data_IF_359818626340
#
_entry.id   IF_359818626340
#
_cell.length_a   1.000
_cell.length_b   1.000
_cell.length_c   1.000
_cell.angle_alpha   90.00
_cell.angle_beta   90.00
_cell.angle_gamma   90.00
#
_symmetry.space_group_name_H-M   'P 1'
#
loop_
_entity.id
_entity.type
_entity.pdbx_description
1 polymer ?
#
# COMPACT_ATOMS: atom_id res chain seq x y z
N UNK A 1 -79.24 -23.41 35.67
CA UNK A 1 -78.29 -22.22 34.69
C UNK A 1 -77.22 -22.40 34.89
N UNK A 2 -75.86 -22.54 33.69
CA UNK A 2 -75.26 -23.09 33.67
C UNK A 2 -74.43 -21.68 33.63
N UNK A 3 -73.43 -21.28 34.56
CA UNK A 3 -72.61 -19.78 34.40
C UNK A 3 -71.25 -20.74 33.21
N UNK A 4 -70.94 -19.49 32.32
CA UNK A 4 -69.94 -19.59 31.42
C UNK A 4 -68.94 -18.78 31.80
N UNK A 5 -67.56 -20.15 32.00
CA UNK A 5 -66.26 -19.62 32.29
C UNK A 5 -65.25 -19.77 30.85
N UNK A 6 -64.98 -18.47 30.85
CA UNK A 6 -63.91 -17.84 30.14
C UNK A 6 -62.75 -17.85 30.47
N UNK A 7 -62.61 -18.93 29.63
CA UNK A 7 -60.64 -19.29 29.21
C UNK A 7 -59.83 -18.10 29.00
N UNK A 8 -58.75 -17.28 29.86
CA UNK A 8 -58.03 -16.31 29.47
C UNK A 8 -56.73 -17.02 29.10
N UNK A 9 -56.40 -17.16 27.90
CA UNK A 9 -55.34 -17.39 27.27
C UNK A 9 -53.77 -16.53 27.39
N UNK A 10 -53.50 -16.17 28.30
CA UNK A 10 -52.09 -15.93 28.49
C UNK A 10 -50.78 -16.34 27.76
N UNK A 11 -50.77 -15.35 26.57
CA UNK A 11 -49.39 -15.97 25.65
C UNK A 11 -48.41 -15.04 26.22
N UNK A 12 -47.82 -16.40 27.08
CA UNK A 12 -46.33 -15.84 27.27
C UNK A 12 -45.53 -15.94 26.26
N UNK A 13 -45.16 -14.58 25.74
CA UNK A 13 -43.78 -14.69 24.85
C UNK A 13 -42.46 -14.67 25.93
N UNK A 14 -41.86 -15.91 26.04
CA UNK A 14 -40.90 -16.41 26.47
C UNK A 14 -39.88 -15.27 25.63
N UNK A 15 -38.71 -14.62 26.07
CA UNK A 15 -38.19 -13.30 25.62
C UNK A 15 -36.81 -14.55 25.22
N UNK A 16 -36.51 -14.40 23.59
CA UNK A 16 -35.73 -14.79 22.93
C UNK A 16 -34.00 -14.09 23.45
N UNK A 17 -33.66 -15.11 24.11
CA UNK A 17 -32.05 -14.76 24.60
C UNK A 17 -31.10 -14.40 23.09
N UNK A 18 -30.09 -13.25 23.58
CA UNK A 18 -29.46 -12.61 22.74
C UNK A 18 -27.95 -13.92 22.17
N UNK A 19 -27.79 -15.26 22.78
CA UNK A 19 -27.18 -16.56 22.86
C UNK A 19 -27.88 -17.06 21.88
N UNK A 20 -29.16 -16.95 21.89
CA UNK A 20 -30.01 -18.20 20.82
C UNK A 20 -29.91 -17.74 19.56
N UNK A 21 -30.33 -16.28 19.43
CA UNK A 21 -29.30 -15.58 17.99
C UNK A 21 -28.05 -15.53 17.61
N UNK A 22 -27.28 -15.41 18.33
CA UNK A 22 -25.83 -16.14 17.90
C UNK A 22 -25.61 -17.57 17.59
N UNK A 23 -26.36 -18.70 18.03
CA UNK A 23 -25.92 -20.41 18.17
C UNK A 23 -26.85 -20.39 17.05
N UNK A 24 -28.14 -19.61 15.70
CA UNK A 24 -28.35 -20.01 15.09
C UNK A 24 -27.97 -19.80 13.36
N UNK A 25 -27.03 -18.88 13.25
CA UNK A 25 -26.25 -18.26 11.97
C UNK A 25 -25.67 -19.74 11.99
N UNK A 26 -25.97 -20.93 11.11
CA UNK A 26 -25.70 -21.94 10.98
C UNK A 26 -24.17 -21.68 10.67
N UNK A 27 -23.38 -23.21 10.86
CA UNK A 27 -22.01 -23.38 10.00
C UNK A 27 -22.39 -23.30 8.42
N UNK A 28 -22.34 -22.50 7.81
CA UNK A 28 -22.18 -22.91 5.81
C UNK A 28 -20.70 -22.66 6.43
N UNK A 29 -20.30 -24.22 5.23
CA UNK A 29 -19.12 -23.91 5.28
C UNK A 29 -18.29 -23.30 4.47
N UNK A 30 -17.15 -22.65 5.33
CA UNK A 30 -16.60 -21.50 4.80
C UNK A 30 -15.49 -22.55 3.56
N UNK A 31 -15.66 -23.49 3.23
CA UNK A 31 -15.13 -24.21 2.11
C UNK A 31 -15.38 -24.16 0.77
N UNK A 32 -16.17 -23.25 0.49
CA UNK A 32 -17.17 -22.88 -0.75
C UNK A 32 -16.60 -21.65 -1.75
N UNK A 33 -15.53 -20.71 -0.95
CA UNK A 33 -14.74 -19.71 -1.50
C UNK A 33 -13.13 -19.79 -1.67
N UNK A 34 -12.72 -21.22 -1.21
CA UNK A 34 -10.84 -21.47 -1.24
C UNK A 34 -11.43 -21.99 -2.71
N UNK A 35 -11.51 -21.55 -3.63
CA UNK A 35 -11.18 -21.23 -5.29
C UNK A 35 -9.26 -21.61 -5.03
N UNK A 36 -8.73 -22.79 -5.37
CA UNK A 36 -7.93 -22.99 -5.46
C UNK A 36 -7.36 -21.83 -6.25
N UNK A 37 -6.37 -20.82 -5.59
CA UNK A 37 -5.73 -19.91 -6.49
C UNK A 37 -4.59 -20.71 -6.81
N UNK A 38 -4.40 -20.28 -8.39
CA UNK A 38 -3.16 -20.91 -9.08
C UNK A 38 -2.02 -21.00 -8.39
N UNK A 39 -0.92 -21.47 -8.75
CA UNK A 39 0.19 -21.71 -7.83
C UNK A 39 1.03 -20.02 -8.66
N UNK A 40 1.87 -19.67 -7.90
CA UNK A 40 2.45 -18.93 -8.64
C UNK A 40 2.89 -19.01 -10.08
N UNK A 41 2.76 -18.27 -11.05
CA UNK A 41 3.15 -18.46 -12.18
C UNK A 41 4.50 -18.60 -12.26
N UNK A 42 5.05 -19.88 -12.71
CA UNK A 42 6.74 -20.11 -12.60
C UNK A 42 7.58 -19.00 -13.60
N UNK A 43 6.65 -19.02 -14.72
CA UNK A 43 7.44 -17.67 -15.60
C UNK A 43 7.44 -15.76 -15.29
N UNK A 44 6.54 -15.65 -14.29
CA UNK A 44 6.75 -14.26 -13.68
C UNK A 44 7.16 -13.94 -12.42
N UNK A 45 7.04 -15.02 -11.48
CA UNK A 45 7.38 -14.92 -10.12
C UNK A 45 6.18 -14.06 -9.39
N UNK A 46 5.20 -13.67 -10.06
CA UNK A 46 3.77 -13.12 -9.49
C UNK A 46 3.25 -14.09 -9.05
N UNK A 47 2.02 -14.33 -7.53
CA UNK A 47 1.00 -14.78 -7.71
C UNK A 47 -0.15 -14.28 -8.00
N UNK A 48 -0.47 -13.10 -7.90
CA UNK A 48 -1.85 -12.33 -8.30
C UNK A 48 -2.01 -11.62 -9.70
N UNK A 49 -0.78 -11.36 -10.18
CA UNK A 49 -0.56 -11.06 -11.60
C UNK A 49 0.19 -11.91 -12.34
N UNK A 50 -0.29 -11.48 -13.82
CA UNK A 50 0.54 -12.12 -15.17
C UNK A 50 1.71 -11.22 -15.79
N UNK A 51 2.52 -11.75 -16.18
CA UNK A 51 3.03 -10.86 -16.51
C UNK A 51 3.11 -9.62 -17.70
N UNK A 52 1.79 -9.73 -18.32
CA UNK A 52 1.48 -8.05 -18.78
C UNK A 52 0.91 -7.11 -17.32
N UNK A 53 0.23 -7.45 -16.78
CA UNK A 53 -0.12 -7.01 -15.80
C UNK A 53 1.17 -6.47 -14.66
N UNK A 54 1.73 -7.42 -14.61
CA UNK A 54 3.31 -6.75 -13.76
C UNK A 54 4.09 -5.78 -14.31
N UNK A 55 4.11 -6.11 -15.62
CA UNK A 55 4.71 -4.87 -16.79
C UNK A 55 3.90 -3.76 -16.35
N UNK A 56 2.55 -3.29 -16.69
CA UNK A 56 1.96 -2.03 -16.70
C UNK A 56 2.10 -1.56 -15.68
N UNK A 57 2.27 -2.73 -14.38
CA UNK A 57 2.34 -1.61 -13.17
C UNK A 57 3.90 -1.59 -12.83
N UNK A 58 4.46 -2.04 -13.37
CA UNK A 58 6.12 -1.50 -13.69
C UNK A 58 6.44 -0.35 -13.95
N UNK A 59 5.95 0.04 -15.18
CA UNK A 59 5.97 0.76 -16.07
C UNK A 59 5.30 2.44 -15.31
N UNK A 60 3.79 2.18 -14.65
CA UNK A 60 3.15 3.19 -14.08
C UNK A 60 3.75 3.08 -12.54
N UNK A 61 4.32 2.60 -12.01
CA UNK A 61 4.49 2.75 -10.78
C UNK A 61 6.53 3.74 -10.97
N UNK A 62 6.98 3.24 -12.11
CA UNK A 62 8.13 4.01 -11.97
C UNK A 62 7.83 5.36 -13.04
N UNK A 63 6.77 5.64 -13.34
CA UNK A 63 6.38 7.08 -14.00
C UNK A 63 5.45 8.11 -12.41
N UNK A 64 4.90 7.39 -11.47
CA UNK A 64 5.02 7.36 -10.20
C UNK A 64 6.03 8.45 -9.36
N UNK A 65 6.75 7.62 -9.37
CA UNK A 65 8.07 7.67 -8.37
C UNK A 65 9.30 6.69 -9.47
N UNK A 66 9.67 7.55 -10.18
CA UNK A 66 10.81 7.82 -11.00
C UNK A 66 12.15 7.31 -10.15
N UNK A 67 13.18 6.25 -10.28
CA UNK A 67 14.41 6.10 -9.99
C UNK A 67 15.64 6.62 -11.14
N UNK A 68 16.53 6.19 -10.39
CA UNK A 68 17.84 7.03 -11.35
C UNK A 68 17.75 6.22 -13.08
N UNK A 69 17.25 5.34 -13.40
CA UNK A 69 17.23 4.93 -14.82
C UNK A 69 15.85 5.33 -15.55
N UNK A 70 15.38 6.20 -14.50
CA UNK A 70 13.84 6.68 -15.22
C UNK A 70 13.78 8.18 -15.52
N UNK A 71 14.83 8.68 -14.63
CA UNK A 71 14.79 10.34 -14.80
C UNK A 71 16.68 10.47 -14.34
N UNK A 72 17.39 10.81 -14.87
CA UNK A 72 18.71 11.20 -14.81
C UNK A 72 18.92 12.47 -13.46
N UNK A 73 17.44 13.33 -13.19
CA UNK A 73 17.55 13.89 -12.14
C UNK A 73 17.28 13.19 -10.97
N UNK A 74 16.82 12.01 -10.75
CA UNK A 74 16.67 11.36 -9.39
C UNK A 74 17.91 10.55 -9.47
N UNK A 75 19.27 11.04 -9.39
CA UNK A 75 20.60 10.52 -9.02
C UNK A 75 20.89 10.63 -7.89
N UNK A 76 20.96 8.94 -7.63
CA UNK A 76 21.31 8.97 -6.06
C UNK A 76 19.98 9.00 -5.28
N UNK A 77 18.51 8.74 -5.73
CA UNK A 77 17.61 8.54 -5.20
C UNK A 77 16.93 7.40 -6.25
N UNK A 78 16.41 5.95 -5.19
CA UNK A 78 15.47 5.37 -5.81
C UNK A 78 14.05 5.54 -5.68
N UNK A 79 13.46 5.00 -6.89
CA UNK A 79 12.37 4.94 -7.29
C UNK A 79 11.87 3.48 -7.49
N UNK A 80 10.49 3.14 -7.53
CA UNK A 80 9.36 2.19 -7.33
C UNK A 80 10.19 0.89 -7.39
N UNK A 81 11.19 1.41 -8.75
CA UNK A 81 11.76 -0.43 -9.51
C UNK A 81 12.61 -0.60 -8.34
N UNK A 82 13.97 0.03 -7.93
CA UNK A 82 15.05 -0.17 -6.95
C UNK A 82 13.63 -0.89 -5.48
N UNK A 83 12.91 -0.02 -5.12
CA UNK A 83 11.88 -0.31 -3.66
C UNK A 83 11.26 -1.78 -4.13
N UNK A 84 11.23 -2.12 -5.03
CA UNK A 84 10.38 -3.47 -5.45
C UNK A 84 8.97 -3.33 -5.42
N UNK A 85 8.70 -2.21 -5.55
CA UNK A 85 6.68 -2.19 -5.33
C UNK A 85 5.50 -2.97 -6.04
N UNK A 86 5.93 -3.69 -7.27
CA UNK A 86 5.02 -4.03 -8.01
C UNK A 86 5.21 -5.58 -7.05
N UNK A 87 6.57 -5.95 -6.60
CA UNK A 87 6.32 -6.98 -5.84
C UNK A 87 5.66 -7.06 -4.29
N UNK A 88 5.90 -5.97 -3.72
CA UNK A 88 5.01 -5.53 -2.73
C UNK A 88 3.43 -5.71 -2.80
N UNK A 89 2.41 -5.53 -4.16
CA UNK A 89 1.80 -5.01 -4.51
C UNK A 89 1.07 -6.08 -4.50
N UNK A 90 2.01 -7.28 -5.32
CA UNK A 90 1.31 -8.63 -5.79
C UNK A 90 1.63 -9.73 -4.61
N UNK A 91 2.30 -9.35 -3.36
CA UNK A 91 1.95 -9.97 -2.00
C UNK A 91 0.91 -9.62 -1.41
N UNK A 92 0.62 -8.25 -1.24
CA UNK A 92 -0.31 -7.65 -0.65
C UNK A 92 -1.71 -8.04 -1.22
N UNK A 93 -1.77 -8.33 -2.58
CA UNK A 93 -3.13 -8.60 -3.32
C UNK A 93 -3.07 -10.81 -3.03
N UNK A 94 -1.75 -10.95 -2.73
CA UNK A 94 -1.67 -12.23 -2.95
C UNK A 94 -1.75 -12.90 -1.35
N UNK A 95 -2.21 -11.74 -0.19
CA UNK A 95 -1.72 -12.40 1.54
C UNK A 95 -2.03 -12.59 1.40
N UNK A 96 -3.60 -14.00 1.50
CA UNK A 96 -4.11 -15.00 2.06
C UNK A 96 -4.07 -16.57 1.45
N UNK A 97 -2.52 -16.03 0.16
CA UNK A 97 -2.09 -17.15 -0.92
C UNK A 97 -1.07 -17.66 0.34
N UNK A 98 -0.62 -17.13 1.41
CA UNK A 98 0.30 -17.45 2.33
C UNK A 98 0.29 -18.25 3.20
N UNK A 99 0.95 -18.95 3.97
CA UNK A 99 0.97 -20.24 5.37
C UNK A 99 1.98 -19.44 5.96
N UNK A 100 2.16 -18.70 7.06
CA UNK A 100 0.62 -18.14 7.77
C UNK A 100 0.51 -17.10 6.11
N UNK A 101 -0.82 -16.53 6.63
CA UNK A 101 -1.16 -15.14 5.53
C UNK A 101 -0.24 -13.83 5.63
N UNK A 102 0.37 -13.98 4.82
CA UNK A 102 1.23 -12.38 4.65
C UNK A 102 0.42 -10.94 4.88
N UNK A 103 -0.16 -10.93 5.60
CA UNK A 103 -0.64 -9.83 6.52
C UNK A 103 -1.12 -10.05 8.08
N UNK A 104 -1.04 -9.01 8.67
CA UNK A 104 -0.72 -9.11 10.20
C UNK A 104 -1.82 -7.96 11.11
N UNK A 105 -2.15 -8.29 12.52
CA UNK A 105 -2.10 -7.37 13.19
C UNK A 105 -1.49 -6.15 13.58
N UNK A 106 -0.17 -6.97 13.71
CA UNK A 106 0.63 -6.25 14.31
C UNK A 106 2.47 -6.44 14.06
N UNK A 107 3.68 -6.09 14.14
CA UNK A 107 4.69 -6.46 13.98
C UNK A 107 4.74 -6.33 11.77
N UNK A 108 6.02 -7.00 11.66
CA UNK A 108 7.08 -7.20 12.31
C UNK A 108 7.97 -6.21 13.32
N UNK A 109 8.40 -6.25 14.38
CA UNK A 109 8.64 -5.09 15.36
C UNK A 109 10.25 -5.62 14.89
N UNK A 110 11.27 -5.48 14.23
CA UNK A 110 12.71 -4.85 13.95
C UNK A 110 13.92 -4.20 14.81
N UNK A 111 14.46 -4.12 15.22
CA UNK A 111 15.11 -3.31 15.99
C UNK A 111 16.33 -2.43 14.76
N UNK A 112 16.00 -2.01 13.52
CA UNK A 112 17.02 -1.92 12.50
C UNK A 112 17.76 -0.21 12.60
N UNK A 113 17.63 0.21 14.14
CA UNK A 113 18.98 1.50 14.20
C UNK A 113 19.49 1.17 14.90
N UNK A 114 20.27 0.26 14.91
CA UNK A 114 21.48 -0.72 15.06
C UNK A 114 21.07 -1.77 16.63
N UNK A 115 20.31 -2.33 16.42
CA UNK A 115 19.97 -3.72 17.27
C UNK A 115 20.37 -4.61 16.66
N UNK A 116 20.52 -5.96 17.75
CA UNK A 116 20.93 -6.91 16.84
C UNK A 116 19.08 -7.98 16.65
N UNK A 117 18.76 -7.59 17.71
CA UNK A 117 17.25 -8.54 17.80
C UNK A 117 16.57 -7.97 16.50
N UNK A 118 16.29 -9.29 15.93
CA UNK A 118 15.21 -9.66 14.26
C UNK A 118 13.97 -10.00 15.35
N UNK A 119 12.52 -9.09 15.23
CA UNK A 119 11.85 -9.63 15.59
C UNK A 119 10.56 -10.38 14.64
N UNK A 120 11.28 -10.29 13.59
CA UNK A 120 10.30 -11.08 12.36
C UNK A 120 9.51 -12.36 13.08
N UNK A 121 9.66 -13.34 14.00
CA UNK A 121 9.18 -13.95 14.68
C UNK A 121 7.82 -13.25 15.21
N UNK A 122 7.99 -12.31 15.54
CA UNK A 122 6.47 -11.52 16.58
C UNK A 122 5.69 -11.13 15.68
N UNK A 123 5.48 -11.44 14.39
CA UNK A 123 4.08 -11.12 13.69
C UNK A 123 2.73 -11.57 14.81
N UNK A 124 1.75 -10.31 14.72
CA UNK A 124 0.70 -10.49 15.73
C UNK A 124 -0.12 -11.64 14.74
N UNK A 125 -0.47 -12.18 14.66
CA UNK A 125 -1.78 -12.59 13.53
C UNK A 125 -3.35 -11.99 13.62
N UNK A 126 -3.76 -12.13 12.65
CA UNK A 126 -5.67 -11.36 12.74
C UNK A 126 -6.20 -12.08 13.66
N UNK A 127 -6.87 -11.55 14.05
CA UNK A 127 -8.15 -12.42 14.38
C UNK A 127 -9.35 -12.67 13.34
N UNK A 128 -10.23 -13.28 14.55
CA UNK A 128 -11.22 -13.67 12.61
C UNK A 128 -12.16 -12.44 12.25
N UNK A 129 -12.07 -11.40 13.25
CA UNK A 129 -13.00 -10.02 12.09
C UNK A 129 -11.87 -9.24 11.72
N UNK A 130 -10.77 -9.15 12.00
CA UNK A 130 -9.73 -8.82 11.03
C UNK A 130 -9.29 -9.50 9.91
N UNK A 131 -8.97 -10.80 9.91
CA UNK A 131 -9.17 -11.94 8.66
C UNK A 131 -10.34 -11.66 7.87
N UNK A 132 -11.62 -11.50 8.39
CA UNK A 132 -12.33 -11.09 7.05
C UNK A 132 -13.14 -9.62 6.36
N UNK A 133 -12.24 -8.50 7.65
CA UNK A 133 -12.14 -7.22 7.19
C UNK A 133 -11.20 -7.53 5.82
N UNK A 134 -9.67 -8.11 6.17
CA UNK A 134 -8.95 -7.93 5.54
C UNK A 134 -9.30 -8.46 3.87
N UNK A 135 -9.44 -9.82 4.23
CA UNK A 135 -9.96 -10.11 3.01
C UNK A 135 -11.40 -9.70 1.89
N UNK A 136 -12.11 -8.89 2.44
CA UNK A 136 -13.17 -8.24 2.26
C UNK A 136 -12.28 -6.98 1.24
N UNK A 137 -11.46 -6.44 1.81
CA UNK A 137 -10.31 -5.51 1.52
C UNK A 137 -9.56 -5.69 0.08
N UNK A 138 -8.47 -7.20 0.46
CA UNK A 138 -7.68 -7.62 -0.39
C UNK A 138 -8.95 -7.56 -1.73
N UNK A 139 -10.30 -8.43 -1.94
CA UNK A 139 -10.79 -8.91 -2.93
C UNK A 139 -11.38 -7.51 -3.94
N UNK A 140 -11.71 -6.52 -2.90
CA UNK A 140 -11.98 -4.97 -3.49
C UNK A 140 -10.13 -4.22 -4.41
N UNK A 141 -9.55 -4.05 -3.50
CA UNK A 141 -8.47 -3.87 -4.21
C UNK A 141 -8.05 -5.08 -5.65
N UNK A 142 -8.00 -5.98 -5.48
CA UNK A 142 -8.16 -6.84 -6.97
C UNK A 142 -8.83 -6.66 -8.22
N UNK A 143 -10.03 -6.31 -7.58
CA UNK A 143 -11.17 -5.94 -8.78
C UNK A 143 -10.74 -4.48 -9.01
N UNK A 144 -10.43 -3.66 -8.39
CA UNK A 144 -9.20 -1.85 -8.58
C UNK A 144 -7.91 -2.31 -9.64
N UNK A 145 -7.46 -3.31 -9.11
CA UNK A 145 -6.13 -3.44 -9.93
C UNK A 145 -6.54 -3.92 -11.43
N UNK A 146 -7.53 -5.00 -11.38
CA UNK A 146 -7.58 -5.70 -13.05
C UNK A 146 -8.16 -4.76 -13.95
N UNK A 147 -9.25 -3.97 -13.06
CA UNK A 147 -9.45 -2.86 -13.98
C UNK A 147 -8.83 -1.90 -14.32
N UNK A 148 -8.16 -1.17 -13.32
CA UNK A 148 -7.61 -0.28 -13.79
C UNK A 148 -6.24 -0.56 -14.60
N UNK A 149 -5.73 -1.76 -14.89
CA UNK A 149 -4.90 -2.09 -15.59
C UNK A 149 -5.31 -2.33 -16.65
N UNK A 150 -6.54 -3.17 -16.94
CA UNK A 150 -7.08 -2.98 -18.35
C UNK A 150 -7.53 -1.34 -18.96
N UNK A 151 -8.24 -0.48 -18.24
CA UNK A 151 -8.11 0.63 -18.51
C UNK A 151 -7.15 1.35 -19.13
N UNK A 152 -5.69 1.61 -17.65
CA UNK A 152 -4.38 2.24 -19.04
C UNK A 152 -4.21 1.55 -19.85
N UNK A 153 -4.36 -0.13 -20.78
CA UNK A 153 -4.19 -0.14 -21.70
C UNK A 153 -5.61 0.40 -22.48
N UNK A 154 -6.65 0.29 -22.50
CA UNK A 154 -7.82 0.46 -22.89
C UNK A 154 -7.01 2.47 -23.68
N UNK A 155 -6.74 3.24 -22.68
CA UNK A 155 -6.94 4.56 -22.95
C UNK A 155 -5.09 4.93 -23.63
N UNK A 156 -4.51 3.70 -23.69
CA UNK A 156 -2.88 3.41 -24.73
C UNK A 156 -3.51 3.37 -26.08
N UNK A 157 -4.29 2.65 -26.18
CA UNK A 157 -5.00 1.92 -27.40
C UNK A 157 -4.40 0.58 -27.78
N UNK A 158 -4.56 -0.24 -26.72
CA UNK A 158 -3.99 -1.16 -26.42
C UNK A 158 -2.60 -1.70 -25.16
N UNK A 159 -1.79 -1.15 -25.69
CA UNK A 159 -0.70 -1.40 -24.37
C UNK A 159 0.07 -0.49 -24.00
N UNK A 160 -0.40 -0.40 -22.94
CA UNK A 160 0.10 0.72 -22.39
C UNK A 160 1.77 0.87 -21.67
N UNK A 161 2.42 0.07 -21.94
CA UNK A 161 3.82 -0.07 -21.81
C UNK A 161 4.35 0.20 -22.65
N UNK A 162 3.73 0.05 -24.30
CA UNK A 162 4.34 0.24 -26.18
C UNK A 162 4.34 1.54 -26.03
N UNK A 163 3.60 2.91 -24.92
CA UNK A 163 3.43 3.99 -25.35
C UNK A 163 4.81 4.82 -24.96
N UNK A 164 4.88 6.04 -25.44
CA UNK A 164 6.20 6.55 -24.96
C UNK A 164 5.71 7.17 -23.39
N UNK A 165 6.90 7.72 -22.84
CA UNK A 165 6.99 7.98 -21.40
C UNK A 165 5.90 9.47 -21.40
N UNK A 166 5.60 10.71 -22.10
CA UNK A 166 4.99 11.55 -22.06
C UNK A 166 3.07 11.00 -21.80
N UNK A 167 2.94 9.73 -23.09
CA UNK A 167 1.80 9.42 -23.66
C UNK A 167 1.43 8.77 -21.85
N UNK A 168 2.19 7.92 -21.52
CA UNK A 168 1.76 7.55 -19.91
C UNK A 168 1.33 8.25 -19.07
N UNK A 169 2.66 9.46 -18.78
CA UNK A 169 2.13 10.32 -18.20
C UNK A 169 0.59 11.09 -18.35
N UNK A 170 0.16 11.03 -19.26
CA UNK A 170 -1.45 11.71 -20.14
C UNK A 170 -2.02 10.97 -19.32
N UNK A 171 -1.90 9.41 -19.70
CA UNK A 171 -2.92 8.63 -19.54
C UNK A 171 -3.16 8.32 -18.10
N UNK A 172 -1.83 8.56 -17.45
CA UNK A 172 -1.91 8.56 -15.29
C UNK A 172 -2.44 9.66 -14.99
N UNK A 173 -2.37 10.82 -15.83
CA UNK A 173 -3.84 11.94 -15.37
C UNK A 173 -5.06 12.10 -15.94
N UNK A 174 -5.27 10.94 -16.64
CA UNK A 174 -6.24 10.86 -17.62
C UNK A 174 -7.67 11.00 -16.42
N UNK A 175 -8.86 11.85 -16.53
CA UNK A 175 -9.92 11.72 -15.35
C UNK A 175 -10.72 10.46 -15.32
N UNK A 176 -10.77 9.53 -16.13
CA UNK A 176 -11.21 8.04 -16.33
C UNK A 176 -10.35 7.18 -14.99
N UNK A 177 -8.84 7.39 -15.53
CA UNK A 177 -7.62 6.64 -14.68
C UNK A 177 -7.19 7.41 -13.29
N UNK A 178 -7.90 8.56 -13.03
CA UNK A 178 -7.02 9.23 -11.74
C UNK A 178 -7.70 8.31 -10.58
N UNK A 179 -8.33 7.66 -10.80
CA UNK A 179 -9.09 7.26 -8.90
C UNK A 179 -8.14 5.79 -8.84
N UNK A 180 -8.14 5.06 -10.15
CA UNK A 180 -7.02 4.13 -9.82
C UNK A 180 -5.20 4.32 -9.86
N UNK A 181 -4.80 5.79 -10.53
CA UNK A 181 -4.04 6.27 -10.20
C UNK A 181 -3.14 6.62 -8.62
N UNK A 182 -4.22 7.38 -8.07
CA UNK A 182 -4.24 7.71 -6.83
C UNK A 182 -4.01 6.46 -5.94
N UNK A 183 -4.96 5.51 -5.93
CA UNK A 183 -5.13 3.69 -5.38
C UNK A 183 -3.42 3.45 -5.39
N UNK A 184 -2.78 3.46 -6.97
CA UNK A 184 -1.83 2.67 -7.18
C UNK A 184 -0.52 3.64 -6.61
N UNK A 185 -0.77 5.41 -6.42
CA UNK A 185 0.38 6.43 -6.20
C UNK A 185 0.25 5.65 -4.54
N UNK A 186 -0.81 5.71 -3.10
CA UNK A 186 -0.79 5.54 -2.37
C UNK A 186 -0.15 4.16 -2.09
N UNK A 187 -0.23 3.23 -2.81
CA UNK A 187 0.46 1.75 -2.57
C UNK A 187 2.03 1.78 -2.84
N UNK A 188 2.26 2.35 -3.84
CA UNK A 188 3.66 3.04 -4.55
C UNK A 188 4.41 3.40 -2.93
N UNK A 189 3.50 4.27 -2.62
CA UNK A 189 4.51 5.31 -1.60
C UNK A 189 4.30 4.46 -0.26
N UNK A 190 3.20 3.98 0.25
CA UNK A 190 3.68 2.36 1.19
C UNK A 190 4.58 1.61 0.53
N UNK A 191 4.73 1.21 -0.16
CA UNK A 191 5.65 0.12 -0.50
C UNK A 191 7.33 0.66 -0.45
N UNK A 192 7.59 1.59 -0.95
CA UNK A 192 8.23 2.76 -0.98
C UNK A 192 9.70 2.63 0.84
N UNK A 193 8.23 3.06 1.59
CA UNK A 193 8.71 3.00 3.09
C UNK A 193 8.19 2.36 4.39
N UNK A 194 7.55 0.80 3.75
CA UNK A 194 7.34 -0.08 4.54
C UNK A 194 7.91 -1.02 5.10
N UNK A 195 7.89 -1.92 5.59
CA UNK A 195 9.13 -2.73 6.70
C UNK A 195 9.09 -3.76 5.79
N UNK A 196 10.43 -3.88 5.02
CA UNK A 196 10.47 -4.73 3.89
C UNK A 196 9.91 -6.33 4.03
N UNK A 197 9.86 -6.55 4.78
CA UNK A 197 9.16 -8.18 5.00
C UNK A 197 7.69 -8.28 4.79
N UNK A 198 7.29 -7.20 4.06
CA UNK A 198 5.92 -6.93 2.68
C UNK A 198 6.35 -6.82 1.65
N UNK A 199 7.64 -7.48 1.41
CA UNK A 199 8.24 -6.96 -0.32
C UNK A 199 8.26 -5.40 -0.61
N UNK A 200 7.69 -4.66 -0.22
CA UNK A 200 8.82 -3.49 -0.53
C UNK A 200 9.82 -3.30 0.21
N UNK A 201 10.24 -1.89 0.02
CA UNK A 201 11.33 -0.93 0.44
C UNK A 201 12.70 -1.80 0.56
N UNK A 202 12.86 -3.06 -1.07
CA UNK A 202 13.58 -3.63 -1.00
C UNK A 202 15.02 -3.47 -0.72
N UNK A 203 16.37 -4.00 0.16
CA UNK A 203 17.52 -3.50 0.42
C UNK A 203 17.14 -2.40 1.44
N UNK A 204 16.17 -1.79 2.43
CA UNK A 204 15.57 -0.57 2.58
C UNK A 204 16.04 0.49 1.98
N UNK A 205 16.08 0.27 0.58
CA UNK A 205 16.20 1.45 0.07
C UNK A 205 15.62 3.22 -0.31
N UNK A 206 14.15 2.71 0.25
CA UNK A 206 13.75 3.97 0.87
C UNK A 206 14.13 4.38 2.37
N UNK A 207 14.29 3.59 3.05
CA UNK A 207 14.30 4.18 4.58
C UNK A 207 16.18 4.71 4.71
N UNK A 208 17.04 4.46 3.66
CA UNK A 208 18.06 5.46 3.39
C UNK A 208 17.95 6.19 2.65
N UNK A 209 17.20 6.73 1.47
CA UNK A 209 17.18 7.54 1.06
C UNK A 209 16.66 8.46 2.18
N UNK A 210 15.30 8.90 2.85
CA UNK A 210 14.63 9.94 3.59
C UNK A 210 15.53 9.28 4.97
N UNK A 211 16.58 8.66 5.11
CA UNK A 211 17.85 8.77 6.36
C UNK A 211 17.27 8.00 7.79
N UNK A 212 16.07 6.87 7.51
CA UNK A 212 15.22 6.68 8.37
C UNK A 212 16.08 5.36 9.03
N UNK A 213 16.19 5.47 10.12
CA UNK A 213 17.01 4.52 11.42
C UNK A 213 16.60 3.18 11.32
N UNK A 214 15.54 3.04 11.25
CA UNK A 214 14.67 2.21 10.93
C UNK A 214 13.89 1.97 12.61
N UNK A 215 12.97 0.55 12.57
CA UNK A 215 11.87 0.88 13.50
C UNK A 215 12.19 0.35 15.19
N UNK A 216 12.17 1.01 15.77
CA UNK A 216 12.62 1.10 17.37
C UNK A 216 11.76 0.36 18.17
N UNK A 217 10.75 -0.36 17.60
CA UNK A 217 9.69 -0.99 18.45
C UNK A 217 10.07 -2.57 18.75
N UNK A 218 10.12 -3.22 19.89
CA UNK A 218 9.09 -2.71 21.13
C UNK A 218 9.85 -1.58 21.70
N UNK A 219 11.09 -1.56 21.74
CA UNK A 219 11.98 -0.34 22.50
C UNK A 219 12.05 1.04 22.88
N UNK A 220 10.91 1.22 21.95
CA UNK A 220 10.49 2.54 21.84
C UNK A 220 11.98 3.56 21.61
N UNK A 221 11.69 4.98 21.64
CA UNK A 221 13.06 5.65 21.50
C UNK A 221 13.67 5.90 23.27
N UNK A 222 15.11 6.29 23.22
CA UNK A 222 15.47 6.94 24.80
C UNK A 222 15.30 8.37 24.68
N UNK A 223 14.84 8.96 25.49
CA UNK A 223 14.79 10.72 26.19
C UNK A 223 16.37 11.32 25.16
N UNK A 224 17.51 10.64 24.94
CA UNK A 224 18.70 11.13 23.98
C UNK A 224 18.15 11.14 22.77
N UNK A 225 17.25 10.21 21.96
CA UNK A 225 16.89 10.16 20.75
C UNK A 225 16.05 11.16 20.43
N UNK A 226 14.86 11.41 21.22
CA UNK A 226 14.13 12.27 21.48
C UNK A 226 14.97 13.53 21.25
N UNK A 227 15.50 13.67 22.37
CA UNK A 227 16.15 15.37 22.06
C UNK A 227 17.33 15.42 20.85
N UNK A 228 17.72 14.39 20.22
CA UNK A 228 18.40 14.49 19.11
C UNK A 228 18.16 15.83 18.32
N UNK A 229 18.92 16.52 17.85
CA UNK A 229 18.55 17.61 16.68
C UNK A 229 17.85 16.84 15.56
N UNK A 230 16.32 17.22 15.31
CA UNK A 230 15.78 17.02 13.81
C UNK A 230 16.66 16.38 12.87
N UNK A 231 16.38 15.15 12.81
CA UNK A 231 17.73 15.24 11.18
C UNK A 231 17.34 16.16 10.43
N UNK A 232 18.57 16.41 9.79
CA UNK A 232 18.29 17.18 8.22
C UNK A 232 17.54 15.87 7.45
N UNK A 233 16.75 15.81 7.07
CA UNK A 233 16.32 15.02 6.52
C UNK A 233 16.43 15.37 5.21
N UNK A 234 17.00 16.62 4.92
CA UNK A 234 17.02 17.05 3.22
C UNK A 234 18.41 17.37 3.59
N UNK A 235 19.45 16.61 2.97
CA UNK A 235 20.16 17.37 2.06
C UNK A 235 20.26 18.98 1.94
N UNK A 236 20.52 20.17 2.31
CA UNK A 236 19.58 21.15 2.36
C UNK A 236 19.85 22.17 1.54
N UNK A 237 20.32 21.59 0.28
CA UNK A 237 20.46 22.48 -0.70
C UNK A 237 19.68 22.13 -1.92
N UNK A 238 19.10 21.01 -1.99
CA UNK A 238 17.95 20.52 -3.41
C UNK A 238 16.77 21.18 -3.37
N UNK A 239 15.95 21.11 -4.50
CA UNK A 239 14.64 21.78 -4.29
C UNK A 239 13.76 21.17 -3.86
N UNK A 240 13.66 19.72 -3.37
CA UNK A 240 12.68 18.89 -2.12
C UNK A 240 13.08 19.73 -0.73
N UNK A 241 14.40 20.03 -0.92
CA UNK A 241 14.72 21.02 0.94
C UNK A 241 14.32 22.59 1.04
N UNK A 242 14.02 23.06 -0.10
CA UNK A 242 13.35 24.27 -0.44
C UNK A 242 11.72 23.78 -0.16
N UNK A 243 11.29 23.35 -0.80
CA UNK A 243 9.59 23.07 -0.63
C UNK A 243 9.49 22.37 0.12
N UNK A 244 10.18 21.90 1.12
CA UNK A 244 9.71 21.51 2.87
C UNK A 244 10.07 22.40 3.48
N UNK A 245 10.52 23.25 3.63
CA UNK A 245 11.21 24.31 4.60
C UNK A 245 10.17 25.49 4.05
N UNK A 246 9.95 26.11 3.03
CA UNK A 246 9.62 27.53 2.81
C UNK A 246 8.12 27.67 1.73
N UNK A 247 7.78 25.89 1.48
CA UNK A 247 6.77 25.60 0.77
C UNK A 247 6.73 26.68 -0.88
N UNK A 248 6.00 26.23 -1.93
CA UNK A 248 5.78 26.37 -3.08
C UNK A 248 6.13 27.83 -3.43
N UNK A 249 5.94 29.17 -2.69
CA UNK A 249 6.20 30.53 -2.76
C UNK A 249 7.95 30.61 -3.10
N UNK A 250 8.38 30.21 -2.10
CA UNK A 250 10.15 30.45 -2.13
C UNK A 250 10.56 29.72 -3.02
N UNK A 251 10.11 28.36 -3.40
CA UNK A 251 10.78 27.72 -4.71
C UNK A 251 10.39 28.74 -6.25
N UNK A 252 9.14 28.93 -6.46
CA UNK A 252 8.91 29.89 -7.56
C UNK A 252 9.68 31.10 -7.80
N UNK A 253 9.74 31.51 -6.29
CA UNK A 253 10.97 32.97 -6.13
C UNK A 253 11.71 32.43 -7.12
N UNK A 254 12.46 31.85 -6.53
CA UNK A 254 14.49 31.07 -7.04
C UNK A 254 14.13 30.55 -8.16
N UNK A 255 13.31 29.94 -8.76
CA UNK A 255 13.32 29.93 -10.26
C UNK A 255 12.84 31.11 -11.31
N UNK A 256 12.26 31.84 -10.59
CA UNK A 256 12.17 33.33 -11.20
C UNK A 256 12.83 34.53 -11.52
N UNK A 257 13.73 33.85 -10.78
CA UNK A 257 14.93 35.14 -9.78
C UNK A 257 16.56 35.16 -10.97
N UNK A 258 16.75 34.39 -12.23
CA UNK A 258 17.42 34.13 -12.65
C UNK A 258 17.09 34.91 -13.82
N UNK A 259 16.06 35.65 -14.53
CA UNK A 259 15.91 36.30 -15.67
C UNK A 259 16.29 37.75 -15.90
N UNK A 260 16.97 38.11 -15.14
CA UNK A 260 17.97 40.00 -14.66
C UNK A 260 18.55 40.20 -16.16
N UNK A 261 17.92 40.23 -17.23
CA UNK A 261 18.80 40.80 -18.27
C UNK A 261 18.82 42.39 -18.40
N UNK A 262 20.58 42.51 -18.36
CA UNK A 262 21.14 43.92 -18.05
C UNK A 262 21.12 44.53 -19.47
N UNK A 263 19.96 45.37 -19.54
CA UNK A 263 19.94 46.34 -20.96
C UNK A 263 20.87 47.27 -20.23
N UNK A 264 22.02 47.56 -20.69
CA UNK A 264 22.86 48.62 -20.57
C UNK A 264 22.84 49.69 -21.35
N UNK A 265 22.96 50.63 -20.95
CA UNK A 265 22.98 52.09 -21.69
C UNK A 265 24.65 52.47 -20.82
#
# INVERSE_FOLDING_TARGET
MPGDTVANGSNSSAPVSRRALLGGLGLLPLAAVAGALPPANAETGYRFFNAHQGAVLDVATRRLIPGPQDNVLEYGHPGAAEANVVGFIDTMLSAFTYSPPAVHAGGPWSNRAGGTQDFMAEFVPLDRAQTYGWQQRIAGYRQQYTSGIALLDQLAGGDFTSVVKLRQDLILGHGKALPFTQLLFGHTVEAMYSVPEYGGNANLVGWQDIKFPGDNEPRGYTDAEVEAPEWDIVGTDGIVGVLMRGGWQQAIAKMGGTGGVNAGH
#
